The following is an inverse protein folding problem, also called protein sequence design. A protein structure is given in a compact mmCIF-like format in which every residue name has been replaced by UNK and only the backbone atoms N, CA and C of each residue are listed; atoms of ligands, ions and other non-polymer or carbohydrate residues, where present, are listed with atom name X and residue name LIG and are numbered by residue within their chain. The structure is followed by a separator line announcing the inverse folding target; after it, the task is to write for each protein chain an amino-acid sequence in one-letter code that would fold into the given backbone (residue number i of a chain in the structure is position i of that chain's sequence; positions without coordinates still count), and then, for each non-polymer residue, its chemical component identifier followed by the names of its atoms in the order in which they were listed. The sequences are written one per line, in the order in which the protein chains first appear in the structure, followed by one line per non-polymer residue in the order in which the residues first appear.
data_IF_437898647360
#
_entry.id   IF_437898647360
#
_cell.length_a   1.000
_cell.length_b   1.000
_cell.length_c   1.000
_cell.angle_alpha   90.00
_cell.angle_beta   90.00
_cell.angle_gamma   90.00
#
_symmetry.space_group_name_H-M   'P 1'
#
loop_
_entity.id
_entity.type
_entity.pdbx_description
1 polymer ?
#
# COMPACT_ATOMS: atom_id res chain seq x y z
N UNK A 1 22.05 -1.50 13.92
CA UNK A 1 21.17 -1.69 12.49
C UNK A 1 22.21 -1.88 11.50
N UNK A 2 21.54 -2.65 10.15
CA UNK A 2 22.36 -2.36 8.84
C UNK A 2 22.12 -1.15 8.55
N UNK A 3 23.25 -0.70 8.02
CA UNK A 3 23.28 0.70 7.12
C UNK A 3 22.96 0.13 5.73
N UNK A 4 21.56 0.68 5.40
CA UNK A 4 21.49 0.94 3.94
C UNK A 4 22.48 1.45 3.36
N UNK A 5 23.32 1.01 1.95
CA UNK A 5 23.37 1.37 0.46
C UNK A 5 23.03 2.71 -0.25
N UNK A 6 23.85 3.74 -0.43
CA UNK A 6 22.80 4.89 -1.36
C UNK A 6 22.90 3.76 -2.65
N UNK A 7 21.31 3.49 -2.82
CA UNK A 7 20.92 3.24 -4.11
C UNK A 7 20.29 4.03 -5.02
N UNK A 8 20.77 5.44 -5.29
CA UNK A 8 20.53 5.61 -6.10
C UNK A 8 21.01 5.73 -7.32
N UNK A 9 20.05 5.68 -8.47
CA UNK A 9 20.66 5.26 -9.73
C UNK A 9 20.64 3.60 -10.08
N UNK A 10 20.40 2.70 -8.60
CA UNK A 10 20.50 1.15 -8.90
C UNK A 10 18.93 0.73 -9.03
N UNK A 11 19.21 -0.66 -9.65
CA UNK A 11 17.51 -1.15 -10.16
C UNK A 11 17.02 -1.63 -9.07
N UNK A 12 15.57 -1.69 -8.98
CA UNK A 12 14.78 -1.49 -7.78
C UNK A 12 14.94 -2.78 -7.40
N UNK A 13 15.11 -3.60 -8.20
CA UNK A 13 14.87 -5.25 -7.85
C UNK A 13 16.52 -5.61 -7.03
N UNK A 14 17.03 -5.63 -7.37
CA UNK A 14 18.67 -5.02 -6.91
C UNK A 14 18.83 -4.55 -5.41
N UNK A 15 17.80 -3.47 -5.00
CA UNK A 15 17.42 -2.93 -3.90
C UNK A 15 16.72 -4.29 -3.09
N UNK A 16 15.97 -4.55 -3.94
CA UNK A 16 14.51 -5.34 -2.75
C UNK A 16 15.31 -6.86 -2.49
N UNK A 17 16.33 -7.13 -3.74
CA UNK A 17 16.82 -8.43 -3.04
C UNK A 17 18.44 -8.28 -2.31
N UNK A 18 19.11 -7.30 -1.91
CA UNK A 18 19.74 -6.76 -0.58
C UNK A 18 18.89 -6.94 0.27
N UNK A 19 17.60 -5.80 0.28
CA UNK A 19 16.90 -6.06 1.66
C UNK A 19 16.76 -7.20 2.13
N UNK A 20 16.26 -7.78 0.73
CA UNK A 20 16.00 -9.30 1.75
C UNK A 20 16.70 -10.11 2.19
N UNK A 21 18.06 -10.42 1.63
CA UNK A 21 19.64 -10.39 2.25
C UNK A 21 19.66 -10.23 3.43
N UNK A 22 19.33 -8.99 4.03
CA UNK A 22 20.09 -7.95 5.06
C UNK A 22 18.98 -7.42 6.37
N UNK A 23 17.73 -7.88 6.05
CA UNK A 23 16.80 -6.89 6.76
C UNK A 23 15.95 -8.15 7.19
N UNK A 24 15.37 -8.60 8.40
CA UNK A 24 14.48 -9.67 8.68
C UNK A 24 13.18 -8.17 8.60
N UNK A 25 12.12 -9.45 7.67
CA UNK A 25 10.78 -9.07 7.49
C UNK A 25 9.88 -8.48 9.15
N UNK A 26 9.24 -7.85 8.89
CA UNK A 26 8.25 -6.90 9.93
C UNK A 26 6.96 -7.03 9.51
N UNK A 27 6.21 -8.00 10.28
CA UNK A 27 4.92 -8.19 10.18
C UNK A 27 3.65 -6.88 10.95
N UNK A 28 3.60 -6.24 10.18
CA UNK A 28 2.06 -5.15 10.61
C UNK A 28 1.06 -5.93 11.11
N UNK A 29 0.43 -5.50 11.83
CA UNK A 29 -0.44 -5.98 12.43
C UNK A 29 -2.41 -5.03 11.93
N UNK A 30 -1.78 -4.01 10.84
CA UNK A 30 -3.03 -3.01 9.76
C UNK A 30 -3.30 -3.40 9.31
N UNK A 31 -4.64 -3.25 9.08
CA UNK A 31 -5.02 -4.27 7.28
C UNK A 31 -5.67 -2.87 7.17
N UNK A 32 -5.82 -2.59 5.62
CA UNK A 32 -6.97 -2.06 5.11
C UNK A 32 -8.12 -2.58 4.58
N UNK A 33 -9.10 -2.22 4.80
CA UNK A 33 -10.49 -2.69 4.17
C UNK A 33 -11.00 -2.13 3.20
N UNK A 34 -11.10 -2.59 2.20
CA UNK A 34 -11.75 -1.44 1.16
C UNK A 34 -12.72 -2.03 0.45
N UNK A 35 -14.06 -1.32 -0.36
CA UNK A 35 -14.63 -1.60 -1.22
C UNK A 35 -14.23 -0.74 -3.04
N UNK A 36 -13.95 -1.24 -3.95
CA UNK A 36 -13.78 -0.76 -4.74
C UNK A 36 -15.27 -0.66 -5.85
N UNK A 37 -16.31 -1.84 -5.48
CA UNK A 37 -17.38 -2.09 -6.04
C UNK A 37 -18.08 -2.48 -5.20
N UNK A 38 -19.63 -1.90 -5.41
CA UNK A 38 -20.75 -2.10 -4.54
C UNK A 38 -21.23 -3.32 -4.93
N UNK A 39 -20.81 -4.62 -5.57
CA UNK A 39 -21.68 -5.77 -5.91
C UNK A 39 -20.30 -6.84 -5.62
N UNK A 40 -19.65 -6.38 -4.96
CA UNK A 40 -18.02 -7.31 -4.87
C UNK A 40 -18.04 -7.64 -2.67
N UNK A 41 -17.58 -8.45 -2.52
CA UNK A 41 -17.10 -8.19 -1.39
C UNK A 41 -15.83 -7.35 -0.96
N UNK A 42 -15.72 -6.77 0.12
CA UNK A 42 -14.79 -6.23 0.71
C UNK A 42 -13.06 -7.25 0.65
N UNK A 43 -12.33 -6.15 0.17
CA UNK A 43 -10.85 -6.25 -0.33
C UNK A 43 -10.03 -5.83 1.14
N UNK A 44 -9.13 -6.78 1.31
CA UNK A 44 -8.39 -6.48 2.30
C UNK A 44 -6.55 -6.34 2.00
N UNK A 45 -6.09 -5.34 1.87
CA UNK A 45 -4.50 -4.87 2.01
C UNK A 45 -4.17 -5.37 3.17
N UNK A 46 -3.09 -6.22 2.98
CA UNK A 46 -1.74 -6.86 3.60
C UNK A 46 -0.93 -6.76 4.03
N UNK A 47 0.00 -5.82 4.46
CA UNK A 47 1.56 -5.45 4.04
C UNK A 47 2.51 -6.14 3.88
N UNK A 48 3.01 -6.85 3.29
CA UNK A 48 4.10 -7.81 2.81
C UNK A 48 5.15 -8.00 3.76
N UNK A 49 5.73 -8.88 4.87
CA UNK A 49 6.80 -8.52 5.36
C UNK A 49 8.60 -7.77 5.11
N UNK A 50 8.48 -8.29 3.95
CA UNK A 50 9.70 -8.01 3.54
C UNK A 50 9.49 -6.63 2.98
N UNK A 51 8.09 -5.69 2.01
CA UNK A 51 7.77 -4.94 1.75
C UNK A 51 7.92 -3.18 2.98
N UNK A 52 7.51 -3.99 3.99
CA UNK A 52 7.39 -3.41 5.65
C UNK A 52 8.86 -3.38 5.92
N UNK A 53 9.51 -4.36 6.16
CA UNK A 53 10.57 -4.09 6.52
C UNK A 53 11.74 -2.89 5.31
N UNK A 54 11.13 -3.24 4.40
CA UNK A 54 12.04 -1.97 3.30
C UNK A 54 11.67 -0.64 3.72
N UNK A 55 10.26 -0.23 4.15
CA UNK A 55 9.63 0.87 4.06
C UNK A 55 10.11 1.34 5.52
N UNK A 56 10.49 0.70 6.54
CA UNK A 56 10.76 1.51 7.73
C UNK A 56 12.53 1.15 8.00
N UNK A 57 12.96 0.98 7.12
CA UNK A 57 14.78 0.71 6.54
C UNK A 57 14.68 1.89 6.17
N UNK A 58 14.22 1.72 5.35
CA UNK A 58 14.37 3.63 4.29
C UNK A 58 15.34 3.35 3.23
N UNK A 59 15.83 4.58 2.46
CA UNK A 59 16.73 3.95 1.47
C UNK A 59 16.46 2.82 0.12
N UNK A 60 15.35 2.77 0.17
CA UNK A 60 15.08 1.08 -0.74
C UNK A 60 13.90 1.61 -1.74
N UNK A 61 13.07 1.88 -1.06
CA UNK A 61 11.66 2.05 -1.97
C UNK A 61 11.88 3.52 -2.77
N UNK A 62 11.19 3.11 -3.78
CA UNK A 62 10.84 4.76 -4.75
C UNK A 62 9.49 5.40 -4.42
N UNK A 63 9.57 6.60 -4.56
CA UNK A 63 8.20 7.45 -4.42
C UNK A 63 7.11 7.08 -4.80
N UNK A 64 6.09 6.59 -3.57
CA UNK A 64 4.86 6.90 -4.38
C UNK A 64 4.14 7.00 -5.66
N UNK A 65 4.66 8.48 -5.96
CA UNK A 65 3.99 8.77 -7.34
C UNK A 65 4.65 8.21 -8.42
N UNK A 66 6.12 7.71 -8.50
CA UNK A 66 6.83 7.33 -9.61
C UNK A 66 5.53 5.94 -10.07
N UNK A 67 4.89 5.08 -8.83
CA UNK A 67 4.33 4.07 -9.04
C UNK A 67 2.52 4.65 -10.03
N UNK A 68 2.65 5.69 -9.68
CA UNK A 68 1.32 6.71 -10.08
C UNK A 68 1.66 7.15 -12.08
N UNK A 69 3.20 7.23 -11.94
CA UNK A 69 3.39 7.74 -13.46
C UNK A 69 3.63 6.60 -14.20
N UNK A 70 3.53 5.35 -13.57
CA UNK A 70 3.69 4.16 -14.61
C UNK A 70 2.77 3.75 -14.87
N UNK A 71 1.39 3.68 -13.84
CA UNK A 71 -0.22 3.60 -13.68
C UNK A 71 -0.25 3.94 -15.36
N UNK A 72 -0.10 5.58 -15.20
CA UNK A 72 -0.79 6.55 -16.64
C UNK A 72 0.25 5.74 -18.16
N UNK A 73 1.15 5.30 -17.61
CA UNK A 73 1.72 4.35 -18.95
C UNK A 73 0.38 3.42 -19.29
N UNK A 74 0.58 2.67 -18.16
CA UNK A 74 -0.10 1.15 -18.56
C UNK A 74 -1.33 1.63 -19.44
N UNK A 75 -2.45 2.94 -18.28
CA UNK A 75 -3.81 3.11 -18.88
C UNK A 75 -3.77 3.63 -20.33
N UNK A 76 -2.42 3.77 -21.50
CA UNK A 76 -2.72 4.00 -22.95
C UNK A 76 -3.15 2.64 -23.40
N UNK A 77 -3.91 3.23 -24.19
CA UNK A 77 -4.72 2.15 -25.27
C UNK A 77 -3.59 1.21 -26.24
N UNK A 78 -1.96 1.66 -26.50
CA UNK A 78 -1.19 1.16 -27.19
C UNK A 78 -0.13 0.87 -26.74
N UNK A 79 -0.06 0.86 -24.69
CA UNK A 79 1.02 0.24 -24.04
C UNK A 79 1.55 -0.90 -24.40
N UNK A 80 2.90 -0.80 -24.68
CA UNK A 80 3.84 -2.07 -24.72
C UNK A 80 4.40 -2.05 -23.98
N UNK A 81 5.44 -1.01 -23.10
CA UNK A 81 6.30 -1.11 -22.14
C UNK A 81 6.46 0.20 -21.59
N UNK A 82 6.47 0.39 -19.81
CA UNK A 82 6.94 2.04 -19.55
C UNK A 82 7.90 2.46 -20.09
N UNK A 83 7.31 3.74 -20.40
CA UNK A 83 8.41 5.23 -21.21
C UNK A 83 9.48 5.46 -20.11
N UNK A 84 8.70 5.61 -18.80
CA UNK A 84 8.88 6.11 -17.40
C UNK A 84 9.52 5.02 -16.38
N UNK A 85 9.77 4.17 -16.78
CA UNK A 85 10.22 2.96 -15.82
C UNK A 85 11.66 3.45 -15.60
N UNK A 86 12.01 4.43 -16.03
CA UNK A 86 14.28 4.91 -15.22
C UNK A 86 13.68 5.45 -13.71
N UNK A 87 11.98 5.81 -13.72
CA UNK A 87 11.59 6.82 -12.26
C UNK A 87 12.31 5.88 -11.53
N UNK A 88 12.12 4.56 -11.16
CA UNK A 88 12.11 3.47 -10.37
C UNK A 88 13.22 3.07 -9.96
N UNK A 89 14.42 3.63 -10.54
CA UNK A 89 15.91 3.18 -10.70
C UNK A 89 16.85 4.93 -10.44
N UNK A 90 16.06 6.02 -10.64
CA UNK A 90 16.70 7.17 -10.73
C UNK A 90 16.53 8.46 -9.50
N UNK A 91 15.23 8.35 -9.22
CA UNK A 91 14.42 8.61 -8.20
C UNK A 91 14.95 9.09 -7.01
N UNK A 92 15.49 10.20 -5.69
CA UNK A 92 15.84 9.32 -4.82
C UNK A 92 14.64 8.60 -3.47
N UNK A 93 15.28 7.27 -3.57
CA UNK A 93 14.84 6.21 -2.72
C UNK A 93 13.99 7.08 -1.69
N UNK A 94 12.84 6.59 -0.87
CA UNK A 94 12.01 7.03 0.45
C UNK A 94 12.93 6.90 1.91
N UNK A 95 12.75 8.01 2.66
CA UNK A 95 13.78 7.95 3.85
C UNK A 95 13.27 6.78 4.72
N UNK A 96 13.35 6.31 5.86
CA UNK A 96 12.52 6.00 6.59
C UNK A 96 11.47 5.79 6.83
N UNK A 97 10.28 5.45 6.96
CA UNK A 97 9.06 5.55 7.21
C UNK A 97 8.37 5.01 8.64
N UNK A 98 7.63 5.87 9.30
CA UNK A 98 7.17 4.92 10.59
C UNK A 98 6.05 3.70 9.88
N UNK A 99 5.38 3.03 10.50
CA UNK A 99 4.62 1.86 10.16
C UNK A 99 3.29 2.51 9.50
N UNK A 100 2.82 3.57 10.37
CA UNK A 100 1.29 4.51 9.47
C UNK A 100 1.75 5.09 8.22
N UNK A 101 3.23 5.79 7.75
CA UNK A 101 3.36 6.47 7.11
C UNK A 101 3.58 5.64 5.88
N UNK A 102 4.07 4.05 5.98
CA UNK A 102 3.98 2.76 5.25
C UNK A 102 2.97 2.60 4.56
N UNK A 103 1.77 2.44 5.92
CA UNK A 103 0.06 2.20 5.46
C UNK A 103 -0.34 2.92 4.43
N UNK A 104 0.10 4.51 4.83
CA UNK A 104 -0.31 5.37 4.00
C UNK A 104 -0.24 5.22 2.23
N UNK A 105 1.45 5.52 2.11
CA UNK A 105 2.15 4.69 1.26
C UNK A 105 1.26 3.54 0.29
N UNK A 106 1.26 2.65 0.98
CA UNK A 106 0.90 1.27 -0.01
C UNK A 106 -0.57 1.54 0.07
N UNK A 107 -1.66 2.34 0.57
CA UNK A 107 -2.70 2.75 0.28
C UNK A 107 -2.90 2.86 -1.19
N UNK A 108 -1.94 4.29 -1.16
CA UNK A 108 -1.90 5.37 -2.22
C UNK A 108 -1.09 4.70 -3.75
N UNK A 109 -0.48 3.61 -3.17
CA UNK A 109 -0.02 2.13 -4.29
C UNK A 109 -0.83 1.60 -4.96
N UNK A 110 -1.42 0.60 -4.23
CA UNK A 110 -2.04 -0.19 -4.28
C UNK A 110 -4.06 -0.43 -4.47
N UNK A 111 -3.99 0.57 -2.96
CA UNK A 111 -5.31 1.10 -3.44
C UNK A 111 -5.77 1.79 -4.62
N UNK A 112 -7.57 1.28 -5.03
CA UNK A 112 -7.56 1.86 -6.60
C UNK A 112 -8.08 3.32 -5.99
N UNK A 113 -7.40 4.24 -6.87
CA UNK A 113 -7.32 5.62 -6.97
C UNK A 113 -8.96 6.29 -6.33
N UNK A 114 -10.12 5.73 -6.74
CA UNK A 114 -11.38 6.29 -6.46
C UNK A 114 -11.64 6.43 -4.82
N UNK A 115 -10.91 5.01 -4.70
CA UNK A 115 -11.35 4.60 -3.05
C UNK A 115 -11.09 5.49 -2.23
N UNK A 116 -9.70 5.42 -1.88
CA UNK A 116 -8.73 6.18 -1.51
C UNK A 116 -8.98 7.45 -1.30
N UNK A 117 -9.16 8.54 -2.81
CA UNK A 117 -9.68 9.87 -2.52
C UNK A 117 -10.73 9.99 -1.96
N UNK A 118 -11.73 9.29 -2.22
CA UNK A 118 -13.33 9.31 -2.02
C UNK A 118 -13.49 8.71 -1.11
N UNK A 119 -13.53 8.15 -0.08
CA UNK A 119 -12.79 6.97 1.16
C UNK A 119 -14.62 7.89 1.77
N UNK A 120 -14.96 8.48 2.17
CA UNK A 120 -15.66 9.33 2.99
C UNK A 120 -16.94 10.19 2.37
N UNK A 121 -16.62 10.25 0.82
CA UNK A 121 -17.57 11.26 0.56
C UNK A 121 -18.98 10.66 0.25
N UNK A 122 -19.28 9.67 0.40
CA UNK A 122 -20.24 8.78 0.08
C UNK A 122 -21.24 8.48 1.08
N UNK A 123 -22.43 7.50 1.20
CA UNK A 123 -23.85 7.70 2.28
C UNK A 123 -22.78 6.77 3.37
N UNK A 124 -21.91 5.84 2.98
CA UNK A 124 -20.98 5.69 3.72
C UNK A 124 -19.97 5.07 3.68
N UNK A 125 -18.32 5.22 4.54
CA UNK A 125 -17.09 4.92 4.18
C UNK A 125 -16.95 3.84 3.38
N UNK A 126 -15.74 3.67 2.42
CA UNK A 126 -15.86 3.00 1.47
C UNK A 126 -13.83 2.34 1.79
N UNK A 127 -13.28 2.71 2.83
CA UNK A 127 -12.61 2.37 3.13
C UNK A 127 -12.02 2.40 4.91
N UNK A 128 -11.84 1.40 5.81
CA UNK A 128 -11.23 1.72 7.08
C UNK A 128 -9.87 0.65 7.41
N UNK A 129 -8.96 1.53 8.14
CA UNK A 129 -7.90 0.67 8.74
C UNK A 129 -8.52 0.16 10.24
N UNK A 130 -7.33 -1.18 9.86
CA UNK A 130 -8.03 -2.00 11.74
C UNK A 130 -6.87 -2.21 11.93
N UNK A 131 -7.03 -3.69 12.89
CA UNK A 131 -6.25 -4.32 13.50
C UNK A 131 -6.63 -5.79 12.71
N UNK A 132 -5.57 -6.61 12.57
CA UNK A 132 -5.70 -8.32 12.53
C UNK A 132 -6.89 -8.83 13.37
N UNK A 133 -7.10 -8.53 14.62
CA UNK A 133 -7.84 -8.72 15.45
C UNK A 133 -9.24 -8.73 15.41
N UNK A 134 -9.62 -7.49 14.50
CA UNK A 134 -11.03 -6.64 14.18
C UNK A 134 -11.37 -7.61 13.20
N UNK A 135 -10.68 -8.41 12.22
CA UNK A 135 -11.18 -9.31 11.29
C UNK A 135 -11.74 -10.51 11.67
N UNK A 136 -12.17 -10.92 11.19
CA UNK A 136 -12.75 -12.64 11.28
C UNK A 136 -11.82 -13.28 10.92
N UNK A 137 -11.42 -14.43 11.61
CA UNK A 137 -10.31 -15.26 11.65
C UNK A 137 -10.59 -16.34 10.12
N UNK A 138 -11.98 -16.64 9.75
CA UNK A 138 -12.32 -17.17 8.51
C UNK A 138 -12.66 -16.73 7.28
N UNK A 139 -12.18 -17.40 6.26
CA UNK A 139 -11.79 -17.01 5.25
C UNK A 139 -13.34 -16.87 4.70
N UNK A 140 -13.93 -18.03 4.69
CA UNK A 140 -15.30 -17.95 4.40
C UNK A 140 -16.02 -16.64 4.68
N UNK A 141 -16.27 -16.84 5.66
CA UNK A 141 -16.67 -14.82 6.37
C UNK A 141 -15.94 -13.85 5.51
N UNK A 142 -15.17 -14.01 5.48
CA UNK A 142 -14.67 -12.39 4.46
C UNK A 142 -15.02 -12.45 2.89
N UNK A 143 -15.20 -13.86 2.28
CA UNK A 143 -15.73 -13.28 1.51
C UNK A 143 -17.20 -12.71 0.72
N UNK A 144 -18.11 -12.86 2.03
CA UNK A 144 -19.65 -11.70 1.83
C UNK A 144 -19.40 -10.72 2.56
N UNK A 145 -18.40 -10.26 3.29
CA UNK A 145 -18.05 -9.04 4.24
C UNK A 145 -18.05 -7.31 3.37
N UNK A 146 -18.88 -6.91 3.90
CA UNK A 146 -18.82 -5.36 3.46
C UNK A 146 -18.69 -4.32 5.19
N UNK A 147 -17.97 -3.25 4.50
CA UNK A 147 -18.16 -1.78 5.66
C UNK A 147 -19.21 -2.12 6.16
N UNK A 148 -19.35 -1.69 7.64
CA UNK A 148 -20.61 -1.71 8.07
C UNK A 148 -21.36 -0.20 7.57
N UNK A 149 -22.35 0.35 7.77
CA UNK A 149 -22.93 0.88 7.00
C UNK A 149 -22.67 1.86 8.86
N UNK A 150 -22.71 1.48 9.71
CA UNK A 150 -22.74 1.84 11.21
C UNK A 150 -21.32 2.61 11.43
N UNK A 151 -20.33 1.72 11.08
CA UNK A 151 -19.25 2.62 10.87
C UNK A 151 -19.00 4.64 10.49
N UNK A 152 -20.03 4.44 9.95
CA UNK A 152 -20.28 5.65 8.96
C UNK A 152 -20.71 6.72 9.92
N UNK A 153 -21.24 6.53 11.15
CA UNK A 153 -22.30 7.26 12.39
C UNK A 153 -21.45 7.40 13.40
N UNK A 154 -19.95 6.39 14.11
CA UNK A 154 -19.40 6.84 15.09
C UNK A 154 -17.95 7.82 15.14
N UNK A 155 -18.71 9.08 15.18
CA UNK A 155 -17.46 9.85 15.58
C UNK A 155 -16.26 9.68 16.30
N UNK A 156 -15.80 8.66 16.91
CA UNK A 156 -15.27 7.90 17.49
C UNK A 156 -13.87 7.47 17.09
N UNK A 157 -14.04 6.88 15.69
CA UNK A 157 -12.92 5.98 15.40
C UNK A 157 -11.93 7.21 14.43
N UNK A 158 -10.93 7.74 15.22
CA UNK A 158 -9.78 8.36 14.45
C UNK A 158 -9.67 9.04 13.37
N UNK A 159 -9.13 10.22 13.19
CA UNK A 159 -8.40 11.28 13.60
C UNK A 159 -7.20 10.41 14.20
#
# INVERSE_FOLDING_TARGET
MTQTPDFKGTKLFDRLCWAKENIDGVQSDYRVVYEDSVDECAKILVPDPNWMACALQGGILPPVWVYHELAKDEAQPDFVKHTRGYLLHNTEPMPAMTEEEAIEYLIMKDCPQHVWQNWDEGNRPTMVICRKDQLPATREWRNAWKISEELATDHNIAA
#
